data_IF_949479282606
#
_entry.id   IF_949479282606
#
_cell.length_a   1.000
_cell.length_b   1.000
_cell.length_c   1.000
_cell.angle_alpha   90.00
_cell.angle_beta   90.00
_cell.angle_gamma   90.00
#
_symmetry.space_group_name_H-M   'P 1'
#
loop_
_entity.id
_entity.type
_entity.pdbx_description
1 polymer ?
#
# COMPACT_ATOMS: atom_id res chain seq x y z
N UNK A 1 18.90 -10.27 8.12
CA UNK A 1 19.69 -10.04 9.30
C UNK A 1 18.94 -10.37 10.75
N UNK A 2 19.82 -10.81 11.18
CA UNK A 2 19.89 -11.16 12.54
C UNK A 2 20.43 -10.24 13.74
N UNK A 3 19.28 -9.63 14.62
CA UNK A 3 19.67 -8.77 15.83
C UNK A 3 19.89 -9.84 17.10
N UNK A 4 20.74 -9.63 17.78
CA UNK A 4 21.24 -10.57 19.32
C UNK A 4 21.12 -9.31 19.97
N UNK A 5 20.26 -9.71 21.02
CA UNK A 5 19.76 -8.71 22.34
C UNK A 5 21.28 -8.80 23.13
N UNK A 6 20.96 -8.52 24.33
CA UNK A 6 21.79 -8.44 25.71
C UNK A 6 23.18 -8.60 25.77
N UNK A 7 23.90 -7.74 24.50
CA UNK A 7 25.15 -7.72 24.22
C UNK A 7 26.14 -7.58 25.03
N UNK A 8 25.64 -7.11 26.26
CA UNK A 8 26.44 -6.78 27.66
C UNK A 8 26.51 -7.75 28.90
N UNK A 9 25.67 -8.73 28.45
CA UNK A 9 25.90 -10.57 29.30
C UNK A 9 27.20 -11.35 28.27
N UNK A 10 26.96 -11.10 27.02
CA UNK A 10 28.51 -11.51 26.80
C UNK A 10 29.49 -11.57 27.51
N UNK A 11 30.10 -11.08 28.50
CA UNK A 11 30.68 -11.54 29.90
C UNK A 11 32.22 -11.37 29.22
N UNK A 12 32.64 -10.82 28.49
CA UNK A 12 33.88 -11.14 27.73
C UNK A 12 33.90 -12.49 26.45
N UNK A 13 32.93 -13.25 26.53
CA UNK A 13 33.24 -14.03 25.20
C UNK A 13 32.45 -12.85 24.02
N UNK A 14 32.56 -13.94 22.71
CA UNK A 14 32.04 -13.32 21.26
C UNK A 14 30.94 -14.09 20.48
N UNK A 15 30.33 -13.64 20.15
CA UNK A 15 28.78 -14.01 19.44
C UNK A 15 29.67 -15.00 18.31
N UNK A 16 30.75 -14.78 18.27
CA UNK A 16 31.61 -16.03 17.35
C UNK A 16 31.50 -17.50 18.14
N UNK A 17 31.96 -17.10 19.16
CA UNK A 17 31.95 -18.65 19.84
C UNK A 17 30.79 -18.90 20.34
N UNK A 18 29.51 -18.55 20.70
CA UNK A 18 28.46 -18.97 20.27
C UNK A 18 27.69 -19.40 18.86
N UNK A 19 28.44 -18.80 17.99
CA UNK A 19 28.16 -19.72 16.23
C UNK A 19 29.07 -20.83 16.38
N UNK A 20 30.36 -21.17 16.71
CA UNK A 20 30.64 -22.01 16.81
C UNK A 20 30.22 -23.13 17.25
N UNK A 21 29.54 -22.93 18.51
CA UNK A 21 29.55 -24.03 18.91
C UNK A 21 27.56 -24.56 18.72
N UNK A 22 27.13 -23.43 18.02
CA UNK A 22 25.45 -23.87 17.38
C UNK A 22 25.46 -23.47 15.86
N UNK A 23 25.65 -24.87 15.28
CA UNK A 23 25.88 -25.20 14.02
C UNK A 23 24.54 -24.47 12.73
N UNK A 24 23.55 -24.77 13.73
CA UNK A 24 21.95 -24.33 13.15
C UNK A 24 22.14 -22.58 13.29
N UNK A 25 22.46 -22.07 14.37
CA UNK A 25 22.61 -20.88 14.37
C UNK A 25 23.49 -20.13 13.05
N UNK A 26 24.23 -20.62 13.11
CA UNK A 26 25.09 -20.55 12.13
C UNK A 26 24.89 -20.60 10.79
N UNK A 27 23.90 -21.43 9.91
CA UNK A 27 23.39 -21.46 8.96
C UNK A 27 22.09 -20.39 8.71
N UNK A 28 21.29 -20.79 9.92
CA UNK A 28 20.43 -19.64 9.91
C UNK A 28 21.06 -18.00 9.33
N UNK A 29 22.05 -17.18 10.09
CA UNK A 29 22.72 -16.20 10.02
C UNK A 29 23.50 -16.41 8.62
N UNK A 30 23.88 -17.27 7.85
CA UNK A 30 24.52 -17.64 6.22
C UNK A 30 23.23 -17.33 5.60
N UNK A 31 21.40 -17.71 5.88
CA UNK A 31 20.79 -17.57 4.85
C UNK A 31 20.49 -16.06 5.20
N UNK A 32 20.75 -15.45 5.90
CA UNK A 32 20.65 -14.15 6.25
C UNK A 32 21.77 -12.65 5.47
N UNK A 33 21.59 -12.42 4.23
CA UNK A 33 22.69 -11.92 3.28
C UNK A 33 23.32 -10.48 4.19
N UNK A 34 22.42 -10.01 5.07
CA UNK A 34 23.04 -8.79 6.18
C UNK A 34 24.18 -9.60 6.91
N UNK A 35 23.86 -10.56 7.48
CA UNK A 35 24.74 -11.20 8.77
C UNK A 35 23.96 -11.28 9.64
N UNK A 36 24.80 -10.49 10.81
CA UNK A 36 24.06 -10.22 12.67
C UNK A 36 24.50 -8.60 12.85
N UNK A 37 24.00 -8.98 13.66
CA UNK A 37 24.29 -7.38 14.42
C UNK A 37 24.40 -7.56 16.10
N UNK A 38 24.95 -7.46 16.60
CA UNK A 38 24.89 -7.33 18.38
C UNK A 38 24.50 -6.02 19.03
N UNK A 39 23.39 -5.93 19.40
CA UNK A 39 22.79 -4.92 20.81
C UNK A 39 22.28 -4.99 21.86
N UNK A 40 22.71 -3.39 22.98
CA UNK A 40 22.91 -3.70 24.02
C UNK A 40 21.64 -2.90 24.68
N UNK A 41 21.06 -3.33 24.80
CA UNK A 41 19.49 -2.72 25.38
C UNK A 41 19.36 -1.43 26.89
N UNK A 42 20.78 -2.23 27.10
CA UNK A 42 21.27 -1.18 28.79
C UNK A 42 21.81 0.17 28.30
N UNK A 43 22.22 0.14 26.97
CA UNK A 43 23.59 1.24 26.67
C UNK A 43 21.94 2.45 26.30
N UNK A 44 21.22 2.97 26.57
CA UNK A 44 20.44 3.94 26.30
C UNK A 44 20.89 5.95 26.00
N UNK A 45 22.11 5.53 26.33
CA UNK A 45 22.89 6.83 26.01
C UNK A 45 23.39 6.95 24.53
N UNK A 46 23.57 5.75 23.95
CA UNK A 46 25.05 5.22 23.04
C UNK A 46 24.07 5.47 21.90
N UNK A 47 23.69 6.17 21.33
CA UNK A 47 22.70 6.63 19.97
C UNK A 47 23.17 6.15 18.69
N UNK A 48 24.67 5.81 19.21
CA UNK A 48 26.02 5.47 18.17
C UNK A 48 25.49 3.87 17.09
N UNK A 49 24.66 2.97 18.42
CA UNK A 49 23.99 1.73 18.28
C UNK A 49 22.71 1.94 17.60
N UNK A 50 22.16 2.36 17.66
CA UNK A 50 21.06 2.90 16.93
C UNK A 50 21.16 3.40 15.74
N UNK A 51 22.35 4.28 15.49
CA UNK A 51 23.00 4.73 14.02
C UNK A 51 23.28 3.61 12.86
N UNK A 52 23.72 2.54 13.73
CA UNK A 52 24.52 1.42 13.09
C UNK A 52 23.32 0.51 12.74
N UNK A 53 22.53 0.51 13.67
CA UNK A 53 21.05 -0.27 13.09
C UNK A 53 20.27 0.10 12.06
N UNK A 54 20.16 1.18 11.86
CA UNK A 54 19.33 1.66 10.71
C UNK A 54 20.43 1.76 9.29
N UNK A 55 21.83 1.88 9.22
CA UNK A 55 22.60 1.47 8.60
C UNK A 55 22.58 -0.13 8.20
N UNK A 56 22.21 -0.70 8.84
CA UNK A 56 22.48 -2.48 8.66
C UNK A 56 20.85 -2.71 8.49
N UNK A 57 19.56 -2.00 8.23
CA UNK A 57 18.81 -2.10 7.97
C UNK A 57 18.80 -1.67 6.18
N UNK A 58 19.08 -0.63 5.91
CA UNK A 58 19.56 -0.06 4.98
C UNK A 58 20.43 -1.14 4.07
N UNK A 59 21.49 -1.66 4.50
CA UNK A 59 22.48 -2.65 3.70
C UNK A 59 21.17 -3.77 3.87
N UNK A 60 20.74 -4.20 4.28
CA UNK A 60 19.19 -5.16 4.18
C UNK A 60 18.79 -5.16 3.14
N UNK A 61 17.99 -3.97 2.47
CA UNK A 61 17.10 -3.43 1.75
C UNK A 61 17.78 -3.32 0.10
N UNK A 62 19.14 -3.16 0.25
CA UNK A 62 19.89 -2.75 -0.57
C UNK A 62 20.38 -4.58 -1.06
N UNK A 63 20.88 -5.45 -0.62
CA UNK A 63 21.34 -6.60 -0.91
C UNK A 63 20.14 -7.34 -0.60
N UNK A 64 18.84 -7.08 -0.88
CA UNK A 64 17.60 -7.67 -1.20
C UNK A 64 16.29 -7.25 -2.79
N UNK A 65 17.22 -5.76 -2.61
CA UNK A 65 16.94 -4.86 -4.07
C UNK A 65 15.47 -4.30 -3.74
N UNK A 66 14.98 -4.81 -2.97
CA UNK A 66 13.72 -4.13 -2.36
C UNK A 66 13.12 -4.44 -1.57
N UNK A 67 11.95 -4.02 -0.98
CA UNK A 67 11.31 -4.22 -0.09
C UNK A 67 10.19 -5.90 0.09
N UNK A 68 10.30 -6.23 1.27
CA UNK A 68 9.17 -7.63 1.63
C UNK A 68 8.33 -7.41 1.09
N UNK A 69 7.45 -8.59 -0.19
CA UNK A 69 6.08 -8.40 -0.92
C UNK A 69 5.97 -9.85 -0.88
N UNK A 70 4.65 -10.15 -0.98
CA UNK A 70 3.96 -11.46 -0.76
C UNK A 70 2.63 -11.01 -1.41
N UNK A 71 1.86 -12.14 -1.81
CA UNK A 71 0.20 -11.71 -2.50
C UNK A 71 -0.95 -11.18 -1.34
N UNK A 72 -0.58 -11.62 -0.63
CA UNK A 72 -1.46 -11.08 0.73
C UNK A 72 -1.21 -9.79 0.69
N UNK A 73 0.16 -8.81 0.46
CA UNK A 73 0.35 -7.44 0.63
C UNK A 73 -0.21 -6.81 -1.03
N UNK A 74 0.38 -7.98 -2.30
CA UNK A 74 -0.23 -7.00 -3.51
C UNK A 74 -1.53 -7.16 -3.41
N UNK A 75 -3.16 -8.25 -2.76
CA UNK A 75 -4.18 -7.95 -3.02
C UNK A 75 -4.34 -6.91 -1.96
N UNK A 76 -3.95 -6.65 -1.04
CA UNK A 76 -4.44 -5.07 0.04
C UNK A 76 -4.12 -3.85 -1.09
N UNK A 77 -3.02 -3.98 -1.37
CA UNK A 77 -2.64 -2.98 -2.38
C UNK A 77 -3.12 -2.24 -3.89
N UNK A 78 -4.20 -3.85 -4.04
CA UNK A 78 -4.64 -3.81 -5.48
C UNK A 78 -6.29 -2.93 -5.00
N UNK A 79 -6.37 -3.77 -4.05
CA UNK A 79 -7.97 -3.53 -3.11
C UNK A 79 -7.73 -2.30 -3.12
N UNK A 80 -7.04 -0.99 -2.40
CA UNK A 80 -7.39 0.44 -2.68
C UNK A 80 -6.79 0.73 -2.79
N UNK A 81 -6.00 0.44 -4.56
CA UNK A 81 -6.21 1.31 -5.33
C UNK A 81 -7.23 1.42 -6.25
N UNK A 82 -7.99 0.51 -6.48
CA UNK A 82 -9.36 0.11 -6.63
C UNK A 82 -10.63 0.70 -6.29
N UNK A 83 -10.63 0.63 -4.88
CA UNK A 83 -11.47 1.86 -4.00
C UNK A 83 -11.24 2.94 -4.45
N UNK A 84 -9.74 3.87 -4.82
CA UNK A 84 -9.33 5.08 -4.92
C UNK A 84 -10.09 5.39 -5.98
N UNK A 85 -9.43 4.55 -7.09
CA UNK A 85 -10.14 4.51 -8.56
C UNK A 85 -11.11 4.86 -8.93
N UNK A 86 -12.02 4.03 -7.73
CA UNK A 86 -13.89 3.77 -8.22
C UNK A 86 -14.22 5.34 -6.91
N UNK A 87 -13.56 5.63 -6.32
CA UNK A 87 -13.82 7.32 -6.12
C UNK A 87 -13.85 8.02 -6.77
N UNK A 88 -12.62 8.17 -7.32
CA UNK A 88 -12.28 9.39 -8.16
C UNK A 88 -12.76 9.17 -9.46
N UNK A 89 -13.82 8.11 -10.19
CA UNK A 89 -14.51 7.64 -10.71
C UNK A 89 -15.76 8.05 -10.81
N UNK A 90 -16.41 8.11 -9.82
CA UNK A 90 -17.73 8.76 -8.84
C UNK A 90 -18.08 10.58 -8.90
N UNK A 91 -16.39 10.58 -8.33
CA UNK A 91 -16.33 12.35 -8.32
C UNK A 91 -16.65 12.87 -9.62
N UNK A 92 -15.93 12.44 -10.83
CA UNK A 92 -15.89 13.18 -12.09
C UNK A 92 -17.46 12.91 -12.66
N UNK A 93 -18.04 11.79 -12.63
CA UNK A 93 -18.79 11.57 -13.21
C UNK A 93 -20.24 12.92 -12.40
N UNK A 94 -20.19 12.97 -10.99
CA UNK A 94 -20.79 14.00 -10.41
C UNK A 94 -21.26 15.33 -11.14
N UNK A 95 -18.97 15.84 -11.62
CA UNK A 95 -18.68 17.30 -11.38
C UNK A 95 -19.26 17.43 -12.73
N UNK A 96 -19.50 16.67 -13.37
CA UNK A 96 -20.22 16.51 -15.03
C UNK A 96 -21.34 16.53 -15.47
N UNK A 97 -22.83 15.39 -14.68
CA UNK A 97 -23.42 16.13 -15.00
C UNK A 97 -24.20 16.99 -14.10
N UNK A 98 -23.77 17.66 -12.68
CA UNK A 98 -23.61 19.44 -12.15
C UNK A 98 -23.77 20.34 -13.06
N UNK A 99 -22.70 20.35 -13.96
CA UNK A 99 -23.05 22.17 -14.99
C UNK A 99 -24.23 21.69 -15.93
N UNK A 100 -24.65 20.23 -16.82
CA UNK A 100 -25.40 19.99 -17.32
C UNK A 100 -26.82 19.98 -17.36
N UNK A 101 -26.76 20.05 -15.64
CA UNK A 101 -28.07 20.31 -15.13
C UNK A 101 -29.09 21.39 -14.96
N UNK A 102 -27.82 22.60 -14.47
CA UNK A 102 -28.24 24.10 -14.37
C UNK A 102 -28.45 24.66 -15.99
N UNK A 103 -28.22 24.06 -16.84
CA UNK A 103 -28.18 24.95 -18.44
C UNK A 103 -29.59 24.48 -18.92
N UNK A 104 -30.02 23.82 -18.58
CA UNK A 104 -31.44 22.83 -18.76
C UNK A 104 -32.86 24.27 -18.61
N UNK A 105 -32.26 24.56 -17.18
CA UNK A 105 -33.70 25.27 -16.69
C UNK A 105 -33.58 26.65 -17.19
N UNK A 106 -32.91 27.59 -18.15
CA UNK A 106 -32.78 28.74 -19.29
C UNK A 106 -33.14 28.53 -21.18
N UNK A 107 -33.73 28.01 -21.47
CA UNK A 107 -33.72 27.70 -22.88
C UNK A 107 -34.85 27.42 -23.08
N UNK A 108 -35.92 28.38 -22.52
CA UNK A 108 -37.71 28.11 -23.58
C UNK A 108 -37.88 29.24 -23.94
N UNK A 109 -37.81 29.15 -25.05
CA UNK A 109 -38.41 29.71 -25.98
C UNK A 109 -38.72 29.28 -27.65
N UNK A 110 -39.37 28.73 -28.25
CA UNK A 110 -40.05 28.77 -29.60
C UNK A 110 -39.06 28.57 -30.98
N UNK A 111 -39.25 27.70 -31.67
CA UNK A 111 -39.83 27.54 -32.65
C UNK A 111 -40.21 25.93 -33.48
N UNK A 112 -41.57 25.62 -34.47
CA UNK A 112 -42.13 24.54 -34.59
C UNK A 112 -41.13 23.66 -35.77
N UNK A 113 -41.05 22.44 -35.72
CA UNK A 113 -40.22 21.87 -36.87
C UNK A 113 -40.26 20.36 -36.13
N UNK A 114 -40.56 19.50 -35.81
CA UNK A 114 -40.71 17.79 -36.51
C UNK A 114 -39.31 17.56 -36.39
N UNK A 115 -39.03 16.63 -35.08
CA UNK A 115 -38.46 15.28 -35.36
C UNK A 115 -38.36 14.99 -33.83
N UNK A 116 -38.65 13.03 -33.94
CA UNK A 116 -38.29 12.17 -32.46
C UNK A 116 -38.67 12.58 -30.91
N UNK A 117 -39.51 11.78 -30.59
CA UNK A 117 -40.06 11.97 -29.07
C UNK A 117 -38.82 11.79 -28.06
N UNK A 118 -39.17 12.89 -27.17
CA UNK A 118 -37.68 13.27 -26.32
C UNK A 118 -38.14 12.19 -25.40
N UNK A 119 -37.34 11.19 -25.41
CA UNK A 119 -36.70 10.06 -24.37
C UNK A 119 -35.60 9.78 -23.68
N UNK A 120 -34.39 11.46 -24.29
CA UNK A 120 -32.97 11.05 -24.16
C UNK A 120 -32.56 11.46 -22.96
N UNK A 121 -32.84 12.45 -22.51
CA UNK A 121 -32.38 13.70 -21.58
C UNK A 121 -32.36 13.10 -20.06
N UNK A 122 -33.56 12.32 -19.99
CA UNK A 122 -33.51 11.91 -18.39
C UNK A 122 -33.18 10.45 -18.22
N UNK A 123 -32.66 9.81 -18.92
CA UNK A 123 -32.04 8.02 -18.87
C UNK A 123 -30.46 7.97 -18.57
N UNK A 124 -30.22 9.01 -18.83
CA UNK A 124 -28.57 9.39 -18.85
C UNK A 124 -28.11 8.96 -17.04
N UNK A 125 -28.58 9.58 -15.94
CA UNK A 125 -28.29 9.45 -14.77
C UNK A 125 -28.92 8.22 -14.52
N UNK A 126 -30.13 7.63 -14.30
CA UNK A 126 -30.26 6.35 -13.79
C UNK A 126 -29.88 5.20 -14.20
N UNK A 127 -29.31 5.35 -15.70
CA UNK A 127 -28.73 4.54 -16.35
C UNK A 127 -27.51 4.28 -15.51
N UNK A 128 -26.52 5.56 -15.38
CA UNK A 128 -25.13 5.42 -14.57
C UNK A 128 -24.85 4.85 -13.65
N UNK A 129 -26.41 5.12 -12.68
CA UNK A 129 -26.31 4.79 -11.36
C UNK A 129 -26.54 3.21 -11.04
N UNK A 130 -27.61 2.62 -12.09
CA UNK A 130 -27.63 1.35 -11.69
C UNK A 130 -26.20 0.46 -12.72
N UNK A 131 -26.14 0.95 -13.83
CA UNK A 131 -24.64 0.45 -14.44
C UNK A 131 -23.40 0.59 -13.11
N UNK A 132 -23.10 1.64 -12.10
CA UNK A 132 -22.37 1.53 -11.40
C UNK A 132 -22.84 0.90 -10.32
N UNK A 133 -23.98 0.19 -9.81
CA UNK A 133 -24.28 -1.68 -8.99
C UNK A 133 -23.87 -2.20 -9.74
N UNK A 134 -23.74 -2.82 -10.83
CA UNK A 134 -23.29 -3.68 -11.45
C UNK A 134 -21.42 -4.12 -11.84
N UNK A 135 -20.95 -2.54 -11.82
CA UNK A 135 -19.62 -2.50 -12.29
C UNK A 135 -18.48 -2.51 -11.07
N UNK A 136 -19.43 -2.34 -9.70
CA UNK A 136 -18.73 -2.59 -8.40
C UNK A 136 -18.37 -4.15 -8.02
N UNK A 137 -16.85 -4.14 -7.98
CA UNK A 137 -16.38 -5.68 -7.16
C UNK A 137 -17.09 -5.77 -5.81
N UNK A 138 -17.51 -6.99 -5.99
CA UNK A 138 -18.01 -7.60 -4.56
C UNK A 138 -16.96 -7.46 -3.34
N UNK A 139 -17.43 -7.26 -2.39
CA UNK A 139 -15.97 -7.29 -1.51
C UNK A 139 -16.61 -9.20 -1.42
N UNK A 140 -15.00 -9.81 -1.02
CA UNK A 140 -14.69 -10.92 -1.09
C UNK A 140 -15.06 -11.76 0.66
N UNK A 141 -15.54 -12.72 0.81
CA UNK A 141 -15.94 -13.22 1.88
C UNK A 141 -14.79 -13.04 2.89
#
# INVERSE_FOLDING_TARGET
MVLFTRGDDLRGGSVEGVLAECPELKELIGDCKAGYMVFDNTCMQIRTQVANLFEKIDKTVQLNGSYYTSSIYQEVQKKRRNEEWWKTCGERVKTVSGPMLSAAVGAAVASEGLVFPALSALTIVGAAQVMWGWLKPKPKP
#
